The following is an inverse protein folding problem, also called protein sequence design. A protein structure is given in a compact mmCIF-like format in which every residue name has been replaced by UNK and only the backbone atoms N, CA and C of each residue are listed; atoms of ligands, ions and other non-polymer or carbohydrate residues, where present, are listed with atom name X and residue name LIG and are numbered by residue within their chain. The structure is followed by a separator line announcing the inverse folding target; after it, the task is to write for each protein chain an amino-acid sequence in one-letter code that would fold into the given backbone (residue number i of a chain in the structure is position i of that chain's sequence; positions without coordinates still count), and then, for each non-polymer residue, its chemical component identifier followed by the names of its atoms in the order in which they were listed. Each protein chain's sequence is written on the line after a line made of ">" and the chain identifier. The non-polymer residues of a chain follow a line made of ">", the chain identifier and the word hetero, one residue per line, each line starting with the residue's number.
data_IF_381290802685
#
_entry.id   IF_381290802685
#
_cell.length_a   1.000
_cell.length_b   1.000
_cell.length_c   1.000
_cell.angle_alpha   90.00
_cell.angle_beta   90.00
_cell.angle_gamma   90.00
#
_symmetry.space_group_name_H-M   'P 1'
#
loop_
_entity.id
_entity.type
_entity.pdbx_description
1 polymer ?
#
# COMPACT_ATOMS: atom_id res chain seq x y z
N UNK A 1 -4.12 -30.00 15.35
CA UNK A 1 -5.34 -28.75 14.52
C UNK A 1 -4.28 -27.99 15.02
N UNK A 2 -3.66 -27.06 13.63
CA UNK A 2 -2.55 -26.16 13.47
C UNK A 2 -2.60 -24.84 14.39
N UNK A 3 -2.27 -24.85 15.82
CA UNK A 3 -2.71 -23.85 16.47
C UNK A 3 -1.93 -22.60 15.85
N UNK A 4 -0.78 -22.22 15.35
CA UNK A 4 -0.65 -21.53 14.90
C UNK A 4 -1.40 -20.50 13.49
N UNK A 5 -2.08 -21.25 12.43
CA UNK A 5 -3.28 -21.03 11.85
C UNK A 5 -4.72 -20.57 12.83
N UNK A 6 -4.84 -21.35 13.56
CA UNK A 6 -5.86 -20.42 14.47
C UNK A 6 -5.74 -19.22 14.91
N UNK A 7 -4.61 -19.14 15.57
CA UNK A 7 -4.12 -17.77 16.09
C UNK A 7 -4.12 -16.44 14.92
N UNK A 8 -3.05 -16.94 14.12
CA UNK A 8 -3.25 -15.92 12.68
C UNK A 8 -4.34 -15.20 12.14
N UNK A 9 -5.54 -16.47 12.27
CA UNK A 9 -6.88 -16.46 11.84
C UNK A 9 -7.82 -15.64 12.43
N UNK A 10 -7.69 -15.50 13.87
CA UNK A 10 -8.17 -15.17 14.84
C UNK A 10 -7.63 -13.48 15.40
N UNK A 11 -6.22 -12.93 15.66
CA UNK A 11 -5.84 -12.04 15.25
C UNK A 11 -6.08 -10.55 14.34
N UNK A 12 -6.20 -11.66 12.70
CA UNK A 12 -6.72 -10.83 11.85
C UNK A 12 -7.97 -10.48 11.67
N UNK A 13 -9.44 -11.43 12.10
CA UNK A 13 -10.50 -10.87 12.90
C UNK A 13 -10.15 -9.88 13.84
N UNK A 14 -10.12 -10.16 14.57
CA UNK A 14 -9.65 -9.00 16.05
C UNK A 14 -9.39 -7.62 15.49
N UNK A 15 -8.41 -7.64 14.67
CA UNK A 15 -7.80 -5.97 13.96
C UNK A 15 -8.85 -5.79 12.83
N UNK A 16 -9.58 -6.93 12.37
CA UNK A 16 -10.73 -5.90 11.46
C UNK A 16 -11.81 -5.24 12.53
N UNK A 17 -11.61 -5.27 13.86
CA UNK A 17 -13.08 -4.83 14.36
C UNK A 17 -12.26 -3.27 14.93
N UNK A 18 -10.85 -3.04 14.85
CA UNK A 18 -10.40 -1.97 15.38
C UNK A 18 -9.19 -1.02 14.33
N UNK A 19 -9.91 -1.94 13.13
CA UNK A 19 -9.86 0.12 12.05
C UNK A 19 -8.36 -0.07 11.76
N UNK A 20 -7.34 -0.93 12.18
CA UNK A 20 -6.03 -1.08 11.80
C UNK A 20 -5.62 -1.27 10.21
N UNK A 21 -4.61 -0.54 9.83
CA UNK A 21 -4.37 -1.30 8.68
C UNK A 21 -3.23 -2.44 8.69
N UNK A 22 -4.12 -3.41 8.22
CA UNK A 22 -3.41 -4.78 8.61
C UNK A 22 -2.48 -4.34 7.22
N UNK A 23 -1.26 -4.71 7.92
CA UNK A 23 0.41 -5.04 7.28
C UNK A 23 0.62 -6.59 7.28
N UNK A 24 -0.52 -7.39 5.94
CA UNK A 24 -0.27 -8.63 5.44
C UNK A 24 0.85 -8.83 4.56
N UNK A 25 1.74 -8.98 5.44
CA UNK A 25 2.82 -10.07 4.55
C UNK A 25 3.75 -8.92 4.02
N UNK A 26 5.21 -8.92 4.30
CA UNK A 26 6.15 -8.52 3.38
C UNK A 26 6.99 -10.06 2.85
N UNK A 27 7.28 -9.91 1.54
CA UNK A 27 8.04 -11.13 0.82
C UNK A 27 9.13 -9.42 0.44
N UNK A 28 10.37 -9.86 0.20
CA UNK A 28 11.46 -9.22 -0.06
C UNK A 28 10.86 -8.52 -1.20
N UNK A 29 11.03 -7.00 -1.35
CA UNK A 29 10.49 -6.51 -2.88
C UNK A 29 9.02 -6.02 -3.14
N UNK A 30 8.25 -6.54 -1.52
CA UNK A 30 6.96 -6.13 -2.00
C UNK A 30 5.74 -6.43 -0.91
N UNK A 31 5.25 -5.71 -0.60
CA UNK A 31 4.24 -4.91 0.69
C UNK A 31 3.12 -4.92 0.10
N UNK A 32 1.81 -5.51 0.83
CA UNK A 32 0.52 -5.44 0.60
C UNK A 32 -0.32 -4.55 1.59
N UNK A 33 -0.91 -3.68 1.30
CA UNK A 33 -1.95 -2.96 2.69
C UNK A 33 -3.06 -2.63 2.07
N UNK A 34 -3.80 -2.97 3.30
CA UNK A 34 -5.36 -3.02 3.30
C UNK A 34 -5.93 -1.76 3.86
N UNK A 35 -6.33 -0.61 3.05
CA UNK A 35 -6.78 0.43 3.80
C UNK A 35 -8.12 0.64 4.26
N UNK A 36 -8.55 0.61 5.23
CA UNK A 36 -9.99 0.59 6.03
C UNK A 36 -10.10 1.24 6.87
N UNK A 37 -8.91 2.26 7.49
CA UNK A 37 -9.23 3.48 8.28
C UNK A 37 -8.54 4.45 7.08
N UNK A 38 -9.20 5.34 7.16
CA UNK A 38 -8.90 6.57 6.39
C UNK A 38 -8.52 7.68 7.29
N UNK A 39 -8.08 7.30 8.95
CA UNK A 39 -7.78 8.72 9.40
C UNK A 39 -6.09 8.91 9.73
N UNK A 40 -5.25 8.14 8.19
CA UNK A 40 -3.84 7.92 9.29
C UNK A 40 -3.56 8.16 7.26
N UNK A 41 -2.38 8.09 7.25
CA UNK A 41 -1.23 8.42 6.36
C UNK A 41 -0.55 7.32 6.39
N UNK A 42 -0.59 6.57 5.30
CA UNK A 42 0.43 5.55 4.81
C UNK A 42 1.63 5.89 4.11
N UNK A 43 2.75 5.85 4.50
CA UNK A 43 3.95 5.80 4.02
C UNK A 43 4.99 4.15 4.31
N UNK A 44 5.16 4.00 2.75
CA UNK A 44 6.22 2.84 2.91
C UNK A 44 7.03 2.82 1.69
N UNK A 45 8.25 2.45 2.32
CA UNK A 45 9.39 2.30 1.77
C UNK A 45 10.06 1.03 0.81
N UNK A 46 10.90 0.16 0.05
CA UNK A 46 11.26 -0.76 -0.40
C UNK A 46 12.79 -0.84 -0.87
N UNK A 47 13.80 -1.23 -0.03
CA UNK A 47 14.84 -0.81 -0.22
C UNK A 47 15.50 -1.75 -1.57
N UNK A 48 15.78 -1.00 -2.72
CA UNK A 48 16.05 -1.46 -3.96
C UNK A 48 17.17 -2.49 -3.96
N UNK A 49 17.53 -2.82 -5.23
CA UNK A 49 18.67 -4.23 -5.26
C UNK A 49 19.70 -3.21 -5.73
N UNK A 50 20.58 -3.44 -4.22
CA UNK A 50 21.80 -2.56 -4.33
C UNK A 50 23.14 -2.89 -5.91
N UNK A 51 22.57 -4.17 -6.44
CA UNK A 51 23.72 -4.92 -7.05
C UNK A 51 22.82 -4.60 -8.93
N UNK A 52 21.40 -3.64 -9.19
CA UNK A 52 21.42 -3.46 -10.00
C UNK A 52 21.17 -1.99 -10.08
N UNK A 53 21.50 -1.44 -11.59
CA UNK A 53 21.87 0.20 -12.25
C UNK A 53 20.05 0.39 -11.83
N UNK A 54 18.98 -0.35 -12.71
CA UNK A 54 18.05 -0.10 -12.09
C UNK A 54 16.66 -0.69 -12.08
N UNK A 55 16.25 -0.43 -11.05
CA UNK A 55 14.51 -0.86 -10.49
C UNK A 55 13.15 -0.21 -10.88
N UNK A 56 12.45 -1.59 -11.39
CA UNK A 56 10.85 -0.78 -11.52
C UNK A 56 10.28 -0.86 -10.05
N UNK A 57 9.99 0.31 -9.95
CA UNK A 57 8.79 0.27 -8.42
C UNK A 57 7.27 0.14 -9.55
N UNK A 58 6.41 -0.68 -8.56
CA UNK A 58 4.87 -0.97 -9.00
C UNK A 58 4.41 -0.26 -7.88
N UNK A 59 3.61 0.58 -8.01
CA UNK A 59 2.46 0.47 -6.98
C UNK A 59 1.05 0.36 -7.95
N UNK A 60 0.10 -0.31 -7.20
CA UNK A 60 -1.22 -0.60 -7.64
C UNK A 60 -2.38 -0.46 -6.56
N UNK A 61 -3.30 0.31 -6.74
CA UNK A 61 -4.42 0.63 -6.17
C UNK A 61 -5.70 0.14 -6.48
N UNK A 62 -6.52 -0.55 -6.05
CA UNK A 62 -8.02 -1.25 -6.24
C UNK A 62 -8.76 -1.55 -5.22
N UNK A 63 -9.77 -0.99 -5.63
CA UNK A 63 -10.95 -0.74 -4.19
C UNK A 63 -11.93 0.45 -4.22
N UNK A 64 -12.63 0.74 -3.40
CA UNK A 64 -13.17 1.80 -3.70
C UNK A 64 -13.27 3.22 -2.44
N UNK A 65 -13.74 4.10 -2.55
CA UNK A 65 -13.42 5.51 -1.48
C UNK A 65 -14.71 6.28 -1.67
N UNK A 66 -15.12 6.94 -0.53
CA UNK A 66 -16.07 7.82 -0.30
C UNK A 66 -16.37 8.85 -1.37
N UNK A 67 -14.45 9.28 -1.09
CA UNK A 67 -14.19 10.64 -1.45
C UNK A 67 -12.94 10.61 -2.41
N UNK A 68 -12.14 12.00 -1.93
CA UNK A 68 -10.78 12.04 -2.48
C UNK A 68 -9.89 11.83 -1.93
N UNK A 69 -8.78 11.12 -2.57
CA UNK A 69 -7.66 10.65 -2.02
C UNK A 69 -6.38 11.39 -2.43
N UNK A 70 -5.19 11.24 -1.85
CA UNK A 70 -3.88 11.61 -2.86
C UNK A 70 -2.94 10.54 -2.28
N UNK A 71 -2.22 10.29 -3.54
CA UNK A 71 -1.42 9.29 -3.82
C UNK A 71 -0.22 9.59 -4.58
N UNK A 72 1.10 9.52 -3.96
CA UNK A 72 2.25 9.88 -4.54
C UNK A 72 3.59 8.54 -4.75
N UNK A 73 3.48 7.82 -5.88
CA UNK A 73 3.44 6.83 -6.74
C UNK A 73 4.96 6.73 -7.00
N UNK A 74 5.83 7.46 -6.28
CA UNK A 74 7.26 7.47 -6.07
C UNK A 74 7.98 9.10 -5.38
N UNK A 75 9.05 8.86 -4.78
CA UNK A 75 9.61 10.08 -4.92
C UNK A 75 9.53 11.24 -5.34
N UNK A 76 9.69 11.11 -6.59
CA UNK A 76 9.76 12.12 -7.53
C UNK A 76 8.51 12.75 -8.31
N UNK A 77 7.51 11.76 -8.38
CA UNK A 77 6.17 11.68 -8.84
C UNK A 77 5.50 12.74 -8.20
N UNK A 78 4.83 13.16 -9.19
CA UNK A 78 3.23 14.02 -8.49
C UNK A 78 2.48 13.38 -7.76
N UNK A 79 2.04 14.06 -7.31
CA UNK A 79 0.60 13.36 -6.47
C UNK A 79 -0.44 13.31 -7.57
N UNK A 80 -1.48 12.09 -7.02
CA UNK A 80 -2.49 11.72 -8.25
C UNK A 80 -3.79 11.82 -6.93
N UNK A 81 -4.27 12.67 -7.72
CA UNK A 81 -5.98 13.33 -6.53
C UNK A 81 -6.99 11.61 -7.03
N UNK A 82 -7.00 10.70 -6.57
CA UNK A 82 -8.37 9.65 -7.38
C UNK A 82 -9.76 9.49 -5.94
N UNK A 83 -10.68 9.14 -6.82
CA UNK A 83 -11.75 8.97 -6.48
C UNK A 83 -12.86 8.01 -6.65
N UNK A 84 -13.50 7.41 -5.80
CA UNK A 84 -14.85 6.60 -6.02
C UNK A 84 -14.06 5.23 -6.31
N UNK A 85 -14.21 4.65 -7.41
CA UNK A 85 -13.92 3.21 -7.50
C UNK A 85 -12.17 3.58 -8.55
N UNK A 86 -11.77 2.61 -7.67
CA UNK A 86 -10.07 2.80 -8.18
C UNK A 86 -9.58 1.46 -8.58
N UNK A 87 -9.20 1.52 -9.93
CA UNK A 87 -8.29 0.32 -10.42
C UNK A 87 -7.18 1.08 -11.26
N UNK A 88 -5.95 1.41 -10.50
CA UNK A 88 -4.88 1.70 -11.71
C UNK A 88 -3.76 1.33 -10.65
N UNK A 89 -2.84 1.26 -12.01
CA UNK A 89 -1.33 0.81 -11.63
C UNK A 89 -0.31 1.66 -12.22
N UNK A 90 0.53 2.36 -11.14
CA UNK A 90 1.46 3.01 -11.44
C UNK A 90 3.27 2.16 -11.42
N UNK A 91 3.85 2.51 -12.89
CA UNK A 91 5.17 2.06 -12.94
C UNK A 91 6.01 3.17 -13.33
N UNK A 92 6.68 3.08 -12.20
CA UNK A 92 8.01 3.98 -12.11
C UNK A 92 9.37 3.36 -12.50
N UNK A 93 9.99 3.67 -13.00
CA UNK A 93 11.70 4.00 -13.15
C UNK A 93 12.15 4.31 -11.79
N UNK A 94 13.25 3.90 -11.18
CA UNK A 94 13.96 4.16 -10.00
C UNK A 94 15.28 3.77 -9.87
N UNK A 95 16.67 5.24 -9.68
CA UNK A 95 17.53 4.42 -9.68
C UNK A 95 18.35 3.73 -8.29
N UNK A 96 19.08 3.68 -7.89
CA UNK A 96 19.88 2.62 -7.08
C UNK A 96 19.04 3.59 -5.60
N UNK A 97 19.10 2.40 -4.85
CA UNK A 97 17.80 3.49 -3.51
C UNK A 97 17.02 2.88 -2.91
N UNK A 98 16.02 3.35 -2.44
CA UNK A 98 14.76 3.32 -2.14
C UNK A 98 13.59 3.59 -2.52
N UNK A 99 12.65 2.89 -3.14
CA UNK A 99 11.55 2.73 -3.90
C UNK A 99 10.52 3.44 -2.54
N UNK A 100 9.70 4.39 -2.67
CA UNK A 100 8.83 4.91 -1.86
C UNK A 100 7.45 5.37 -2.25
N UNK A 101 6.44 4.97 -2.06
CA UNK A 101 5.14 5.45 -1.74
C UNK A 101 4.55 6.36 -0.30
N UNK A 102 3.44 7.25 -0.86
CA UNK A 102 2.72 7.62 0.10
C UNK A 102 1.05 7.32 -0.13
N UNK A 103 -0.09 7.24 0.37
CA UNK A 103 -1.21 7.35 0.71
C UNK A 103 -1.38 8.67 1.68
N UNK A 104 -2.31 9.37 0.87
CA UNK A 104 -3.19 10.39 1.97
C UNK A 104 -4.84 10.09 1.85
N UNK A 105 -5.48 9.92 3.07
CA UNK A 105 -7.07 9.98 2.67
C UNK A 105 -7.18 11.41 2.71
N UNK A 106 -6.79 12.22 2.64
CA UNK A 106 -7.35 13.57 2.05
C UNK A 106 -8.57 13.63 2.78
N UNK A 107 -9.69 14.12 1.59
CA UNK A 107 -10.94 14.17 2.02
C UNK A 107 -12.23 12.69 2.13
N UNK A 108 -11.61 11.54 1.72
CA UNK A 108 -11.90 10.45 2.17
C UNK A 108 -12.08 9.94 3.69
N UNK A 109 -13.01 9.09 4.19
CA UNK A 109 -13.09 9.15 5.56
C UNK A 109 -14.04 7.49 5.82
N UNK A 110 -13.94 6.80 4.46
CA UNK A 110 -14.76 5.63 4.73
C UNK A 110 -13.80 5.18 3.22
N UNK A 111 -14.54 3.79 3.12
CA UNK A 111 -13.64 2.80 1.72
C UNK A 111 -13.21 1.55 2.04
N UNK A 112 -12.64 0.93 0.65
CA UNK A 112 -12.21 -0.46 0.76
C UNK A 112 -11.23 -0.52 0.29
N UNK A 113 -9.98 -0.21 0.25
CA UNK A 113 -8.98 0.43 -0.48
C UNK A 113 -7.69 -0.97 -0.47
N UNK A 114 -7.07 -1.93 -1.55
CA UNK A 114 -6.30 -2.68 -1.43
C UNK A 114 -5.22 -1.95 -2.20
N UNK A 115 -3.74 -1.70 -1.57
CA UNK A 115 -2.67 -0.86 -1.88
C UNK A 115 -0.98 -2.16 -2.04
N UNK A 116 -0.78 -2.49 -3.42
CA UNK A 116 0.38 -3.31 -3.47
C UNK A 116 1.77 -1.96 -4.25
N UNK A 117 2.81 -2.21 -2.90
CA UNK A 117 4.11 -2.19 -3.73
C UNK A 117 4.85 -2.84 -3.82
N UNK A 118 5.67 -2.99 -4.92
CA UNK A 118 6.56 -3.79 -4.92
C UNK A 118 7.48 -3.31 -5.60
N UNK A 119 8.81 -3.81 -5.78
CA UNK A 119 9.81 -3.65 -6.63
C UNK A 119 10.10 -4.75 -7.73
N UNK A 120 10.69 -4.66 -8.94
CA UNK A 120 11.38 -5.61 -9.87
C UNK A 120 12.47 -5.54 -10.69
#
# INVERSE_FOLDING_TARGET
>A
MDYKKGLTTTIILLLIGLGVAIIVGGNQGRDVFFINDFNAIVNNSIPGNKNKDYTYQIVRLKGEVNDTIIVKPCETCKEVKLVGDISVKFKNEFESGTSRFSFDPYKATSGKLKIVHKIR
#
